data_IF_876155534775
#
_entry.id   IF_876155534775
#
_cell.length_a   1.000
_cell.length_b   1.000
_cell.length_c   1.000
_cell.angle_alpha   90.00
_cell.angle_beta   90.00
_cell.angle_gamma   90.00
#
_symmetry.space_group_name_H-M   'P 1'
#
loop_
_entity.id
_entity.type
_entity.pdbx_description
1 polymer ?
#
# COMPACT_ATOMS: atom_id res chain seq x y z
N UNK A 1 14.11 62.61 18.84
CA UNK A 1 14.04 62.54 17.86
C UNK A 1 14.42 62.26 16.91
N UNK A 2 15.43 62.62 15.96
CA UNK A 2 16.47 61.66 14.76
C UNK A 2 16.90 60.63 15.56
N UNK A 3 17.31 60.25 16.52
CA UNK A 3 18.05 58.48 17.37
C UNK A 3 16.55 58.10 17.27
N UNK A 4 15.01 57.80 17.99
CA UNK A 4 14.27 57.44 17.58
C UNK A 4 13.79 56.32 16.29
N UNK A 5 14.29 57.43 15.00
CA UNK A 5 14.18 56.39 13.82
C UNK A 5 15.10 55.47 13.38
N UNK A 6 16.33 55.88 14.13
CA UNK A 6 17.30 54.88 13.65
C UNK A 6 17.56 53.69 14.53
N UNK A 7 16.95 54.16 15.70
CA UNK A 7 16.48 52.33 16.82
C UNK A 7 15.61 51.72 15.99
N UNK A 8 14.28 52.66 16.07
CA UNK A 8 13.11 51.91 15.12
C UNK A 8 13.64 51.09 13.88
N UNK A 9 14.98 51.63 13.20
CA UNK A 9 15.11 51.00 11.84
C UNK A 9 16.35 49.74 12.18
N UNK A 10 16.91 49.84 13.18
CA UNK A 10 17.73 48.63 13.61
C UNK A 10 16.76 47.24 14.64
N UNK A 11 15.58 47.92 14.85
CA UNK A 11 14.14 46.77 15.60
C UNK A 11 13.70 46.19 14.43
N UNK A 12 13.62 46.56 13.46
CA UNK A 12 12.62 46.23 12.10
C UNK A 12 13.62 45.39 11.24
N UNK A 13 15.13 45.75 10.90
CA UNK A 13 16.02 45.03 10.37
C UNK A 13 16.05 43.68 10.96
N UNK A 14 15.62 43.29 12.12
CA UNK A 14 16.01 42.46 12.93
C UNK A 14 14.93 41.70 13.24
N UNK A 15 13.74 42.46 13.17
CA UNK A 15 12.38 41.58 13.25
C UNK A 15 12.35 40.99 11.31
N UNK A 16 12.94 41.66 10.45
CA UNK A 16 12.45 41.19 8.81
C UNK A 16 14.28 40.20 9.24
N UNK A 17 15.01 40.22 9.70
CA UNK A 17 15.94 38.68 9.71
C UNK A 17 15.00 37.58 10.73
N UNK A 18 14.47 37.89 11.61
CA UNK A 18 13.47 36.81 12.38
C UNK A 18 12.54 36.06 11.18
N UNK A 19 11.60 36.87 10.66
CA UNK A 19 10.52 36.42 9.65
C UNK A 19 11.61 35.45 8.34
N UNK A 20 12.49 36.21 8.05
CA UNK A 20 13.28 35.41 6.67
C UNK A 20 13.90 34.52 7.71
N UNK A 21 14.37 34.34 8.93
CA UNK A 21 14.73 32.83 9.09
C UNK A 21 13.44 32.27 9.76
N UNK A 22 12.39 32.02 10.10
CA UNK A 22 10.78 31.04 10.11
C UNK A 22 10.98 31.14 8.14
N UNK A 23 10.77 31.62 7.82
CA UNK A 23 10.53 31.57 6.32
C UNK A 23 11.02 30.19 5.35
N UNK A 24 12.80 30.67 5.68
CA UNK A 24 13.96 29.60 5.63
C UNK A 24 13.38 28.08 6.05
N UNK A 25 13.42 28.05 7.38
CA UNK A 25 13.43 26.35 8.04
C UNK A 25 11.74 25.96 7.43
N UNK A 26 10.80 26.65 7.47
CA UNK A 26 9.49 26.30 6.84
C UNK A 26 9.70 25.75 5.81
N UNK A 27 10.33 26.48 4.93
CA UNK A 27 10.73 26.17 3.66
C UNK A 27 11.93 24.75 3.48
N UNK A 28 12.52 24.57 4.37
CA UNK A 28 13.57 23.23 4.67
C UNK A 28 12.31 22.11 5.16
N UNK A 29 11.88 22.63 5.97
CA UNK A 29 10.72 21.65 6.11
C UNK A 29 9.41 20.74 5.36
N UNK A 30 8.77 21.77 4.50
CA UNK A 30 8.00 21.67 3.42
C UNK A 30 9.34 20.78 2.42
N UNK A 31 10.58 21.20 2.28
CA UNK A 31 11.44 20.33 1.26
C UNK A 31 11.44 19.06 1.37
N UNK A 32 11.72 18.86 2.58
CA UNK A 32 12.20 17.13 3.19
C UNK A 32 11.08 16.80 3.21
N UNK A 33 9.99 17.34 3.74
CA UNK A 33 9.04 16.51 4.69
C UNK A 33 7.34 15.93 3.34
N UNK A 34 7.67 17.22 2.51
CA UNK A 34 6.62 17.41 1.26
C UNK A 34 6.99 16.60 0.09
N UNK A 35 7.91 17.63 -0.47
CA UNK A 35 8.65 17.22 -2.06
C UNK A 35 9.91 15.90 -1.84
N UNK A 36 10.18 15.08 -0.98
CA UNK A 36 10.30 13.95 -0.89
C UNK A 36 9.47 12.93 -0.58
N UNK A 37 9.18 12.48 -1.44
CA UNK A 37 8.17 10.74 -1.82
C UNK A 37 8.96 9.79 -0.99
N UNK A 38 7.86 9.05 -0.20
CA UNK A 38 8.28 7.75 0.61
C UNK A 38 9.66 7.21 -0.32
N UNK A 39 10.32 7.13 0.22
CA UNK A 39 11.40 6.08 -0.16
C UNK A 39 10.48 4.72 0.19
N UNK A 40 10.24 4.32 -1.06
CA UNK A 40 9.29 3.66 -1.25
C UNK A 40 10.19 2.10 -0.69
N UNK A 41 9.44 1.42 0.68
CA UNK A 41 9.96 0.50 1.27
C UNK A 41 10.60 -0.66 -0.11
N UNK A 42 11.28 -1.18 0.10
CA UNK A 42 11.65 -2.63 -1.45
C UNK A 42 9.96 -3.20 -1.13
N UNK A 43 9.69 -3.21 -2.01
CA UNK A 43 8.48 -4.39 -2.06
C UNK A 43 8.67 -5.29 -1.34
N UNK A 44 8.38 -6.12 -1.08
CA UNK A 44 8.76 -7.46 -0.39
C UNK A 44 8.74 -8.37 -1.46
N UNK A 45 10.41 -9.01 -1.82
CA UNK A 45 10.42 -10.23 -2.66
C UNK A 45 9.69 -10.76 -3.11
N UNK A 46 8.32 -10.24 -4.56
CA UNK A 46 7.83 -11.69 -4.26
C UNK A 46 8.46 -13.08 -4.66
N UNK A 47 8.25 -13.78 -3.78
CA UNK A 47 9.07 -15.15 -4.24
C UNK A 47 8.29 -15.07 -5.56
N UNK A 48 8.90 -15.94 -6.37
CA UNK A 48 8.47 -16.18 -7.39
C UNK A 48 8.52 -17.99 -7.60
N UNK A 49 7.53 -18.40 -6.75
CA UNK A 49 6.97 -19.77 -6.57
C UNK A 49 6.82 -20.24 -8.04
N UNK A 50 8.16 -20.57 -8.83
CA UNK A 50 8.29 -21.57 -9.94
C UNK A 50 6.88 -22.43 -9.55
N UNK A 51 5.84 -21.95 -10.59
CA UNK A 51 4.86 -23.09 -10.48
C UNK A 51 6.03 -24.56 -11.79
N UNK A 52 6.30 -25.31 -10.83
CA UNK A 52 6.53 -26.82 -11.39
C UNK A 52 5.08 -27.30 -12.13
N UNK A 53 4.69 -27.41 -13.28
CA UNK A 53 3.70 -27.79 -13.96
C UNK A 53 2.95 -29.44 -12.78
N UNK A 54 2.23 -28.32 -12.01
CA UNK A 54 1.78 -29.83 -11.38
C UNK A 54 0.50 -30.25 -12.20
N UNK A 55 0.82 -31.68 -13.11
CA UNK A 55 -0.25 -32.33 -13.73
C UNK A 55 -0.37 -33.18 -12.23
N UNK A 56 -2.04 -33.30 -12.54
CA UNK A 56 -2.46 -33.69 -11.54
C UNK A 56 -2.91 -35.46 -12.37
N UNK A 57 -2.12 -36.62 -11.74
CA UNK A 57 -2.85 -37.77 -12.12
C UNK A 57 -4.13 -37.95 -12.21
N UNK A 58 -5.03 -37.90 -12.88
CA UNK A 58 -6.71 -38.45 -12.42
C UNK A 58 -6.66 -40.10 -12.83
N UNK A 59 -5.88 -40.73 -13.07
CA UNK A 59 -5.67 -42.12 -13.65
C UNK A 59 -6.74 -43.19 -12.30
N UNK A 60 -6.36 -42.10 -11.04
CA UNK A 60 -6.66 -43.02 -9.70
C UNK A 60 -8.39 -43.34 -10.05
N UNK A 61 -8.69 -42.33 -10.22
CA UNK A 61 -10.76 -41.58 -10.23
C UNK A 61 -10.97 -43.13 -11.37
N UNK A 62 -10.40 -43.65 -12.15
CA UNK A 62 -11.13 -45.04 -13.41
C UNK A 62 -10.72 -45.92 -12.23
N UNK A 63 -11.07 -45.84 -11.33
CA UNK A 63 -10.68 -47.44 -10.56
C UNK A 63 -12.46 -47.77 -10.02
N UNK A 64 -12.65 -49.21 -10.59
CA UNK A 64 -14.06 -49.60 -10.37
C UNK A 64 -14.21 -49.27 -8.93
N UNK A 65 -13.92 -49.19 -8.03
CA UNK A 65 -14.45 -48.97 -6.35
C UNK A 65 -15.05 -47.49 -6.58
N UNK A 66 -14.29 -46.57 -7.30
CA UNK A 66 -14.89 -45.10 -6.96
C UNK A 66 -15.71 -45.35 -7.96
N UNK A 67 -16.04 -45.80 -8.61
CA UNK A 67 -17.38 -46.05 -9.37
C UNK A 67 -18.64 -45.98 -8.74
N UNK A 68 -18.57 -46.67 -7.33
CA UNK A 68 -19.67 -47.35 -6.92
C UNK A 68 -20.31 -46.41 -5.55
N UNK A 69 -18.97 -45.58 -5.67
CA UNK A 69 -19.05 -44.27 -4.83
C UNK A 69 -19.89 -42.80 -5.69
N UNK A 70 -20.16 -43.23 -6.47
CA UNK A 70 -21.04 -42.05 -7.26
C UNK A 70 -22.39 -41.64 -7.00
N UNK A 71 -22.74 -40.49 -6.51
CA UNK A 71 -23.88 -40.35 -6.05
C UNK A 71 -25.14 -41.29 -7.14
N UNK A 72 -25.95 -42.15 -6.36
CA UNK A 72 -27.06 -42.87 -6.34
C UNK A 72 -28.45 -41.97 -7.63
N UNK A 73 -27.96 -40.83 -7.22
CA UNK A 73 -29.19 -39.63 -7.29
C UNK A 73 -28.74 -38.44 -8.28
N UNK A 74 -29.43 -38.20 -9.13
CA UNK A 74 -28.97 -37.23 -10.00
C UNK A 74 -28.72 -35.52 -9.35
N UNK A 75 -28.14 -34.81 -8.67
CA UNK A 75 -27.46 -33.92 -7.86
C UNK A 75 -27.90 -32.63 -9.19
N UNK A 76 -29.20 -32.01 -8.64
CA UNK A 76 -29.74 -30.67 -9.17
C UNK A 76 -28.79 -29.89 -9.78
N UNK A 77 -28.50 -29.26 -10.96
CA UNK A 77 -27.79 -28.15 -11.00
C UNK A 77 -27.91 -27.22 -10.21
N UNK A 78 -26.57 -26.27 -9.70
CA UNK A 78 -26.91 -25.24 -8.65
C UNK A 78 -27.41 -23.96 -9.40
N UNK A 79 -28.53 -23.50 -9.02
CA UNK A 79 -29.43 -22.17 -9.35
C UNK A 79 -28.67 -20.90 -8.65
N UNK A 80 -27.93 -21.32 -7.66
CA UNK A 80 -27.64 -19.85 -7.07
C UNK A 80 -26.07 -18.90 -7.67
N UNK A 81 -25.92 -17.93 -7.11
CA UNK A 81 -24.78 -17.34 -7.65
C UNK A 81 -23.11 -18.16 -7.21
N UNK A 82 -22.67 -17.68 -8.22
CA UNK A 82 -21.24 -18.47 -8.48
C UNK A 82 -20.09 -17.09 -7.62
N UNK A 83 -19.61 -18.16 -6.06
CA UNK A 83 -18.81 -17.24 -5.73
C UNK A 83 -19.27 -16.56 -4.43
N UNK A 84 -18.55 -16.91 -3.51
CA UNK A 84 -18.64 -16.03 -2.32
C UNK A 84 -17.58 -15.44 -1.68
N UNK A 85 -17.87 -14.02 -1.28
CA UNK A 85 -16.69 -13.58 -0.51
C UNK A 85 -15.94 -14.15 0.43
N UNK A 86 -14.42 -14.20 0.20
CA UNK A 86 -13.77 -15.16 1.31
C UNK A 86 -13.57 -14.16 2.50
N UNK A 87 -14.06 -14.85 3.65
CA UNK A 87 -13.75 -13.81 4.98
C UNK A 87 -12.28 -13.78 5.40
N UNK A 88 -11.65 -14.38 4.99
CA UNK A 88 -10.21 -14.39 5.33
C UNK A 88 -9.68 -13.20 4.56
N UNK A 89 -10.33 -12.89 3.64
CA UNK A 89 -9.00 -11.62 3.04
C UNK A 89 -9.17 -10.64 3.53
N UNK A 90 -9.77 -9.79 4.64
CA UNK A 90 -9.46 -8.62 4.96
C UNK A 90 -8.41 -8.71 6.04
#
# INVERSE_FOLDING_TARGET
MAVDFIEKKKKQQYLLYIVLGILAVTFVILWFGYFQKPVQAPAPEEVVISRENIVIDYSILENPILKVLLPFEETPLYEGELGKENPFLK
#
